data_IF_665734980669
#
_entry.id   IF_665734980669
#
_cell.length_a   1.000
_cell.length_b   1.000
_cell.length_c   1.000
_cell.angle_alpha   90.00
_cell.angle_beta   90.00
_cell.angle_gamma   90.00
#
_symmetry.space_group_name_H-M   'P 1'
#
loop_
_entity.id
_entity.type
_entity.pdbx_description
1 polymer ?
#
# COMPACT_ATOMS: atom_id res chain seq x y z
N UNK A 1 38.52 -18.52 46.46
CA UNK A 1 36.86 -18.15 46.57
C UNK A 1 36.05 -19.42 46.19
N UNK A 2 36.84 -20.45 45.14
CA UNK A 2 36.65 -21.51 44.87
C UNK A 2 35.98 -22.57 45.97
N UNK A 3 36.34 -23.06 46.72
CA UNK A 3 35.79 -23.90 47.57
C UNK A 3 34.21 -23.31 48.50
N UNK A 4 34.09 -22.17 48.52
CA UNK A 4 32.79 -21.84 48.90
C UNK A 4 31.57 -21.96 48.01
N UNK A 5 31.51 -21.76 46.15
CA UNK A 5 30.82 -22.00 45.60
C UNK A 5 30.66 -23.57 45.47
N UNK A 6 31.92 -24.34 45.62
CA UNK A 6 31.54 -25.77 45.79
C UNK A 6 30.73 -26.34 46.72
N UNK A 7 30.85 -25.59 47.60
CA UNK A 7 29.85 -25.58 49.27
C UNK A 7 28.86 -25.37 49.41
N UNK A 8 28.88 -24.55 48.48
CA UNK A 8 27.13 -23.98 48.62
C UNK A 8 26.08 -24.25 47.53
N UNK A 9 27.04 -25.15 46.69
CA UNK A 9 26.31 -25.57 45.66
C UNK A 9 25.88 -27.21 46.15
N UNK A 10 26.79 -27.88 46.98
CA UNK A 10 26.49 -29.03 47.54
C UNK A 10 25.50 -29.10 48.53
N UNK A 11 25.24 -28.15 49.42
CA UNK A 11 24.14 -28.06 50.15
C UNK A 11 22.80 -28.07 49.84
N UNK A 12 23.15 -26.70 48.52
CA UNK A 12 21.47 -26.66 47.66
C UNK A 12 21.24 -28.41 47.00
N UNK A 13 22.19 -29.11 46.36
CA UNK A 13 21.76 -30.07 45.96
C UNK A 13 21.61 -31.00 46.50
N UNK A 14 21.73 -31.04 47.86
CA UNK A 14 21.37 -32.20 49.16
C UNK A 14 19.84 -31.43 49.48
N UNK A 15 19.51 -30.54 49.75
CA UNK A 15 18.40 -30.28 50.05
C UNK A 15 17.63 -30.17 48.41
N UNK A 16 17.58 -30.06 47.71
CA UNK A 16 17.31 -30.42 46.43
C UNK A 16 17.34 -31.83 46.55
N UNK A 17 17.70 -32.56 46.86
CA UNK A 17 17.70 -34.29 46.63
C UNK A 17 16.34 -34.95 47.79
N UNK A 18 16.81 -34.18 48.87
CA UNK A 18 15.60 -33.96 49.82
C UNK A 18 14.03 -33.86 49.43
N UNK A 19 14.09 -32.62 48.96
CA UNK A 19 12.56 -32.31 48.31
C UNK A 19 12.31 -33.27 47.26
N UNK A 20 13.20 -33.42 46.24
CA UNK A 20 12.80 -34.52 45.24
C UNK A 20 12.33 -36.05 45.88
N UNK A 21 12.68 -36.37 47.26
CA UNK A 21 12.17 -37.61 47.74
C UNK A 21 10.83 -37.87 48.10
N UNK A 22 10.51 -36.31 48.48
CA UNK A 22 9.02 -36.22 49.40
C UNK A 22 7.73 -36.06 48.60
N UNK A 23 8.13 -35.62 46.96
CA UNK A 23 7.40 -35.46 45.96
C UNK A 23 6.80 -36.62 45.63
N UNK A 24 5.59 -36.26 45.51
CA UNK A 24 4.77 -37.37 44.92
C UNK A 24 4.83 -37.69 43.62
N UNK A 25 4.02 -38.64 42.68
CA UNK A 25 4.19 -38.58 41.07
C UNK A 25 3.08 -37.51 40.36
N UNK A 26 2.12 -37.08 41.16
CA UNK A 26 1.16 -35.87 40.69
C UNK A 26 2.07 -34.70 40.48
N UNK A 27 2.65 -34.11 41.95
CA UNK A 27 3.50 -32.94 41.75
C UNK A 27 4.89 -32.75 40.25
N UNK A 28 5.43 -34.02 39.76
CA UNK A 28 5.84 -34.00 38.76
C UNK A 28 5.36 -34.21 37.49
N UNK A 29 3.79 -35.03 37.27
CA UNK A 29 3.08 -34.38 36.48
C UNK A 29 2.44 -32.91 36.29
N UNK A 30 2.43 -32.03 37.72
CA UNK A 30 1.94 -30.65 37.89
C UNK A 30 3.45 -29.70 36.94
N UNK A 31 4.27 -30.43 37.83
CA UNK A 31 5.86 -28.81 37.15
C UNK A 31 5.98 -29.33 35.28
N UNK A 32 5.95 -30.54 35.20
CA UNK A 32 5.64 -30.81 33.70
C UNK A 32 4.95 -30.32 33.14
N UNK A 33 3.49 -30.07 33.11
CA UNK A 33 2.54 -29.53 32.37
C UNK A 33 3.02 -27.76 32.64
N UNK A 34 3.11 -27.33 33.92
CA UNK A 34 3.89 -26.16 33.90
C UNK A 34 4.91 -25.47 32.94
N UNK A 35 6.16 -26.72 33.13
CA UNK A 35 7.34 -26.29 32.20
C UNK A 35 6.59 -26.14 30.95
N UNK A 36 5.87 -27.42 30.84
CA UNK A 36 5.04 -27.48 29.04
C UNK A 36 4.69 -26.09 28.61
N UNK A 37 3.41 -25.94 29.34
CA UNK A 37 3.12 -24.36 29.71
C UNK A 37 3.79 -23.26 29.29
N UNK A 38 5.14 -23.19 29.86
CA UNK A 38 5.71 -21.78 29.81
C UNK A 38 6.80 -21.96 28.64
N UNK A 39 7.01 -23.03 28.25
CA UNK A 39 7.90 -23.31 26.63
C UNK A 39 6.29 -23.10 25.43
N UNK A 40 5.26 -23.91 25.66
CA UNK A 40 4.56 -22.77 24.64
C UNK A 40 4.48 -21.63 24.34
N UNK A 41 3.94 -21.31 25.80
CA UNK A 41 3.88 -19.67 25.80
C UNK A 41 4.93 -18.81 25.25
N UNK A 42 6.52 -19.38 25.30
CA UNK A 42 7.35 -18.87 25.01
C UNK A 42 7.31 -18.98 23.76
N UNK A 43 7.44 -19.86 22.69
CA UNK A 43 7.36 -20.24 21.38
C UNK A 43 6.29 -19.48 20.37
N UNK A 44 4.92 -18.92 20.98
CA UNK A 44 4.32 -18.51 20.81
C UNK A 44 4.16 -16.70 20.96
N UNK A 45 5.01 -16.74 22.21
CA UNK A 45 5.57 -15.22 22.17
C UNK A 45 6.19 -14.97 21.43
N UNK A 46 7.20 -15.53 21.25
CA UNK A 46 8.82 -15.30 20.19
C UNK A 46 8.28 -15.19 18.66
N UNK A 47 7.36 -15.93 18.05
CA UNK A 47 6.18 -15.71 17.16
C UNK A 47 5.86 -14.60 16.92
N UNK A 48 5.06 -14.09 17.73
CA UNK A 48 4.52 -12.77 17.42
C UNK A 48 5.10 -11.75 17.79
N UNK A 49 6.56 -11.66 18.16
CA UNK A 49 7.55 -10.73 18.68
C UNK A 49 8.04 -10.43 16.55
N UNK A 50 8.50 -11.86 16.50
CA UNK A 50 8.82 -11.88 15.37
C UNK A 50 7.53 -11.30 14.31
N UNK A 51 6.14 -11.37 14.26
CA UNK A 51 5.71 -10.71 13.28
C UNK A 51 5.36 -9.47 13.52
N UNK A 52 5.89 -8.76 14.77
CA UNK A 52 5.71 -7.43 14.64
C UNK A 52 7.22 -6.32 14.14
N UNK A 53 8.40 -7.29 14.46
CA UNK A 53 9.66 -7.05 13.98
C UNK A 53 9.68 -6.92 12.83
N UNK A 54 8.95 -7.28 12.01
CA UNK A 54 9.11 -7.46 10.53
C UNK A 54 7.99 -6.54 9.71
N UNK A 55 7.51 -5.11 10.29
CA UNK A 55 6.70 -4.56 10.16
C UNK A 55 7.49 -3.39 10.45
N UNK A 56 8.41 -3.19 10.68
CA UNK A 56 9.32 -1.34 10.09
C UNK A 56 8.59 -0.86 8.64
N UNK A 57 7.24 -0.41 9.22
CA UNK A 57 6.66 -0.12 7.55
C UNK A 57 7.13 1.54 7.54
N UNK A 58 8.21 1.33 6.81
CA UNK A 58 8.88 2.99 6.28
C UNK A 58 7.09 3.59 5.68
N UNK A 59 6.87 4.94 6.23
CA UNK A 59 5.89 5.56 5.91
C UNK A 59 6.46 6.56 4.89
N UNK A 60 6.46 6.48 3.36
CA UNK A 60 6.19 7.38 2.60
C UNK A 60 5.71 7.76 1.67
N UNK A 61 6.20 8.85 1.24
CA UNK A 61 5.34 10.02 -0.27
C UNK A 61 4.76 8.60 -1.48
N UNK A 62 3.39 8.80 -1.43
CA UNK A 62 3.58 7.91 -2.62
C UNK A 62 2.69 8.45 -4.16
N UNK A 63 3.33 8.65 -5.61
CA UNK A 63 2.45 9.18 -6.31
C UNK A 63 1.55 7.87 -6.89
N UNK A 64 0.67 8.13 -7.41
CA UNK A 64 -0.12 6.63 -8.26
C UNK A 64 -1.09 7.42 -9.50
N UNK A 65 -1.20 6.88 -10.75
CA UNK A 65 -1.80 7.43 -11.59
C UNK A 65 -2.51 6.24 -11.46
N UNK A 66 -4.37 7.21 -11.84
CA UNK A 66 -5.59 6.49 -12.00
C UNK A 66 -5.94 6.59 -13.59
N UNK A 67 -5.91 5.79 -14.17
CA UNK A 67 -6.37 5.63 -16.10
C UNK A 67 -8.18 5.46 -15.61
N UNK A 68 -8.79 5.88 -15.74
CA UNK A 68 -10.27 6.24 -16.32
C UNK A 68 -10.04 6.34 -18.11
N UNK A 69 -10.85 5.52 -18.80
CA UNK A 69 -11.50 5.12 -20.03
C UNK A 69 -12.87 5.33 -20.32
N UNK A 70 -13.20 6.38 -20.94
CA UNK A 70 -14.29 6.55 -22.19
C UNK A 70 -15.07 7.30 -20.91
N UNK A 71 -14.69 8.05 -20.10
CA UNK A 71 -15.47 9.49 -19.04
C UNK A 71 -15.93 10.15 -20.13
N UNK A 72 -17.75 10.30 -19.85
CA UNK A 72 -18.67 11.00 -20.76
C UNK A 72 -18.58 12.29 -19.98
N UNK A 73 -18.51 13.99 -20.46
CA UNK A 73 -19.12 15.13 -19.80
C UNK A 73 -19.38 15.45 -21.03
N UNK A 74 -20.16 16.54 -21.20
CA UNK A 74 -20.61 17.29 -22.00
C UNK A 74 -20.26 19.09 -21.59
N UNK A 75 -19.46 19.01 -20.94
CA UNK A 75 -19.18 20.34 -20.80
C UNK A 75 -17.62 20.72 -21.34
N UNK A 76 -17.69 22.43 -21.37
CA UNK A 76 -16.41 22.74 -22.07
C UNK A 76 -15.18 22.76 -21.42
N UNK A 77 -15.40 22.05 -20.12
CA UNK A 77 -13.96 22.24 -19.29
C UNK A 77 -14.47 20.76 -18.61
N UNK A 78 -13.12 20.10 -18.17
CA UNK A 78 -12.99 18.99 -17.31
C UNK A 78 -13.22 18.96 -16.16
N UNK A 79 -14.80 18.42 -15.43
CA UNK A 79 -14.98 18.74 -14.17
C UNK A 79 -13.93 18.26 -12.74
N UNK A 80 -12.28 17.83 -13.39
CA UNK A 80 -11.52 17.45 -12.51
C UNK A 80 -10.35 18.17 -12.74
N UNK A 81 -9.58 19.17 -12.16
CA UNK A 81 -8.51 20.11 -12.19
C UNK A 81 -7.45 19.87 -11.51
N UNK A 82 -6.39 20.32 -11.56
CA UNK A 82 -4.92 19.72 -10.85
C UNK A 82 -4.91 21.18 -9.41
N UNK A 83 -4.77 20.00 -8.45
CA UNK A 83 -4.69 20.92 -6.94
C UNK A 83 -6.63 20.97 -5.69
N UNK A 84 -7.03 20.23 -6.83
CA UNK A 84 -8.86 20.04 -6.31
C UNK A 84 -8.14 18.80 -5.14
N UNK A 85 -9.39 18.51 -4.24
CA UNK A 85 -9.47 17.26 -3.30
C UNK A 85 -10.73 16.75 -4.25
N UNK A 86 -10.02 15.42 -4.56
CA UNK A 86 -11.41 14.32 -4.57
C UNK A 86 -11.59 12.94 -3.74
N UNK A 87 -12.52 12.91 -3.17
CA UNK A 87 -12.85 12.06 -2.30
C UNK A 87 -12.22 10.66 -3.22
N UNK A 88 -11.41 9.20 -2.69
CA UNK A 88 -11.35 8.35 -3.39
C UNK A 88 -12.08 6.93 -2.49
N UNK A 89 -12.61 6.21 -3.51
CA UNK A 89 -13.35 4.69 -2.61
C UNK A 89 -12.18 3.48 -3.55
N UNK A 90 -12.32 2.77 -2.57
CA UNK A 90 -10.94 1.58 -2.65
C UNK A 90 -11.69 0.45 -2.52
N UNK A 91 -11.91 -0.09 -3.94
CA UNK A 91 -13.24 -1.59 -3.76
C UNK A 91 -14.19 -1.17 -3.40
N UNK A 92 -14.92 0.08 -3.67
CA UNK A 92 -16.25 0.27 -3.10
C UNK A 92 -16.45 0.65 -1.14
N UNK A 93 -15.10 0.79 -0.71
CA UNK A 93 -14.89 1.02 0.68
C UNK A 93 -14.32 2.75 0.47
N UNK A 94 -15.01 3.51 1.07
CA UNK A 94 -14.63 5.19 1.13
C UNK A 94 -13.40 5.26 1.88
N UNK A 95 -12.27 6.20 1.65
CA UNK A 95 -10.93 5.99 1.93
C UNK A 95 -10.77 7.42 2.89
N UNK A 96 -10.34 8.44 1.72
CA UNK A 96 -10.17 10.03 2.01
C UNK A 96 -10.36 10.98 0.68
N UNK A 97 -10.46 11.92 1.20
CA UNK A 97 -9.70 13.19 0.07
C UNK A 97 -8.57 13.39 -0.01
N UNK A 98 -8.00 12.96 -1.32
CA UNK A 98 -6.54 13.32 -1.95
C UNK A 98 -6.23 14.35 -2.60
N UNK A 99 -4.86 14.96 -2.66
CA UNK A 99 -5.06 16.05 -3.66
C UNK A 99 -5.04 15.57 -5.07
N UNK A 100 -5.25 16.24 -5.92
CA UNK A 100 -4.77 16.43 -7.54
C UNK A 100 -3.53 16.98 -7.85
N UNK A 101 -2.25 16.10 -8.43
CA UNK A 101 -1.58 16.55 -8.55
C UNK A 101 -1.44 17.08 -9.72
N UNK A 102 -2.08 15.81 -10.87
CA UNK A 102 -1.88 16.71 -12.44
C UNK A 102 -3.22 15.56 -12.93
N UNK A 103 -3.67 16.43 -13.94
CA UNK A 103 -4.81 15.48 -14.44
C UNK A 103 -4.09 15.65 -16.26
N UNK A 104 -4.44 14.54 -16.90
CA UNK A 104 -3.70 14.21 -18.36
C UNK A 104 -5.58 14.23 -19.07
N UNK A 105 -6.47 14.71 -19.99
CA UNK A 105 -7.22 14.54 -20.51
C UNK A 105 -7.39 14.42 -22.21
N UNK A 106 -7.22 13.74 -22.46
CA UNK A 106 -7.66 13.30 -24.48
C UNK A 106 -8.80 12.89 -24.91
N UNK A 107 -9.10 13.29 -25.74
CA UNK A 107 -10.36 12.78 -26.63
C UNK A 107 -10.24 11.12 -26.96
N UNK A 108 -11.10 10.83 -26.98
CA UNK A 108 -10.87 9.12 -27.54
C UNK A 108 -10.76 9.06 -29.00
N UNK A 109 -9.31 8.16 -28.81
CA UNK A 109 -9.17 8.08 -30.39
C UNK A 109 -9.20 6.27 -30.81
N UNK A 110 -9.85 6.52 -32.15
CA UNK A 110 -9.91 5.16 -33.13
C UNK A 110 -9.32 4.95 -33.86
N UNK A 111 -8.32 3.76 -33.89
CA UNK A 111 -7.87 3.90 -35.17
C UNK A 111 -8.59 3.07 -36.24
N UNK A 112 -8.08 3.54 -37.96
CA UNK A 112 -8.97 3.73 -39.53
C UNK A 112 -7.84 3.00 -40.00
N UNK A 113 -8.21 1.86 -40.92
CA UNK A 113 -7.52 1.40 -41.81
C UNK A 113 -7.84 2.18 -42.58
N UNK A 114 -6.49 2.92 -43.57
CA UNK A 114 -6.52 3.49 -45.04
C UNK A 114 -6.87 2.65 -46.33
N UNK A 115 -7.74 3.37 -46.54
CA UNK A 115 -8.20 2.37 -48.02
C UNK A 115 -7.31 2.28 -49.22
N UNK A 116 -6.12 3.13 -49.48
CA UNK A 116 -5.23 2.95 -50.39
C UNK A 116 -3.55 2.03 -49.60
N UNK A 117 -3.72 1.61 -48.75
CA UNK A 117 -2.16 1.01 -48.38
C UNK A 117 -2.76 0.20 -47.50
N UNK A 118 -2.08 -0.92 -48.26
CA UNK A 118 -2.11 -2.23 -47.36
C UNK A 118 -1.72 -2.55 -45.93
N UNK A 119 -0.85 -1.33 -45.21
CA UNK A 119 -0.29 -1.18 -44.21
C UNK A 119 -0.44 -0.21 -43.12
N UNK A 120 -1.06 1.44 -43.28
CA UNK A 120 -1.15 2.90 -42.96
C UNK A 120 -2.70 2.28 -42.20
N UNK A 121 -2.21 2.69 -40.83
CA UNK A 121 -3.74 2.83 -40.06
C UNK A 121 -3.49 4.08 -39.66
N UNK A 122 -4.25 4.95 -39.48
CA UNK A 122 -4.70 6.50 -39.22
C UNK A 122 -5.17 6.41 -37.92
N UNK A 123 -5.06 7.36 -36.74
CA UNK A 123 -5.28 7.72 -35.50
C UNK A 123 -5.98 9.05 -35.34
N UNK A 124 -7.27 8.37 -35.19
CA UNK A 124 -8.32 9.83 -35.14
C UNK A 124 -8.92 10.36 -34.21
N UNK A 125 -9.70 11.17 -33.32
CA UNK A 125 -10.09 11.40 -32.68
C UNK A 125 -11.69 10.98 -33.05
N UNK A 126 -12.43 10.43 -31.89
CA UNK A 126 -13.81 9.49 -32.38
C UNK A 126 -14.68 10.92 -32.31
N UNK A 127 -15.08 11.13 -33.81
CA UNK A 127 -15.91 12.29 -34.14
C UNK A 127 -17.36 11.48 -34.04
N UNK A 128 -17.25 10.34 -33.43
CA UNK A 128 -18.70 9.90 -33.00
C UNK A 128 -19.01 10.02 -32.15
N UNK A 129 -18.51 9.65 -30.88
CA UNK A 129 -18.41 10.11 -29.35
C UNK A 129 -17.58 11.45 -29.11
N UNK A 130 -18.29 12.81 -29.46
CA UNK A 130 -17.30 13.97 -29.06
C UNK A 130 -16.70 14.06 -27.63
N UNK A 131 -17.67 13.43 -27.07
CA UNK A 131 -17.92 13.92 -25.04
C UNK A 131 -16.92 12.69 -24.50
N UNK A 132 -16.57 12.30 -25.26
CA UNK A 132 -15.75 10.42 -24.27
C UNK A 132 -14.20 10.85 -24.02
N UNK A 133 -14.32 11.23 -23.17
CA UNK A 133 -12.35 10.96 -22.58
C UNK A 133 -12.09 10.07 -22.50
N UNK A 134 -10.22 9.83 -22.47
CA UNK A 134 -9.68 8.81 -21.51
C UNK A 134 -8.99 9.97 -20.64
N UNK A 135 -9.07 9.82 -19.68
CA UNK A 135 -8.40 11.03 -18.73
C UNK A 135 -7.34 9.86 -17.79
N UNK A 136 -6.22 10.66 -17.52
CA UNK A 136 -5.47 10.30 -16.01
C UNK A 136 -5.10 11.04 -15.25
N UNK A 137 -5.39 10.66 -13.97
CA UNK A 137 -5.24 11.35 -13.13
C UNK A 137 -4.41 10.88 -12.27
N UNK A 138 -3.38 11.76 -11.66
CA UNK A 138 -1.97 11.96 -10.83
C UNK A 138 -2.54 12.46 -9.31
N UNK A 139 -2.40 11.23 -8.26
CA UNK A 139 -2.86 11.46 -6.71
C UNK A 139 -1.74 11.14 -6.03
N UNK A 140 -1.51 12.20 -4.92
CA UNK A 140 -0.75 11.90 -4.21
C UNK A 140 -1.36 11.43 -2.07
N UNK A 141 -0.40 10.55 -1.70
CA UNK A 141 -0.67 10.00 -0.71
C UNK A 141 0.13 9.42 0.54
N UNK A 142 0.21 9.60 1.76
CA UNK A 142 1.04 8.48 2.61
C UNK A 142 0.74 7.16 2.61
N UNK A 143 1.71 6.53 2.21
CA UNK A 143 1.34 4.75 2.05
C UNK A 143 2.42 4.34 3.09
N UNK A 144 1.86 3.38 3.71
CA UNK A 144 2.67 2.32 4.27
C UNK A 144 3.49 1.20 3.73
N UNK A 145 4.75 1.61 3.34
CA UNK A 145 5.59 0.32 2.20
C UNK A 145 5.73 -1.26 2.85
N UNK A 146 5.36 -1.75 2.38
CA UNK A 146 5.44 -3.12 3.13
C UNK A 146 5.68 -4.30 2.09
N UNK A 147 6.36 -5.29 2.63
CA UNK A 147 7.08 -6.36 1.22
C UNK A 147 6.43 -6.63 -0.12
N UNK A 148 5.01 -6.35 0.30
CA UNK A 148 4.23 -6.51 -0.62
C UNK A 148 3.74 -5.76 -1.67
N UNK A 149 3.89 -3.88 -1.19
CA UNK A 149 3.67 -3.11 -2.02
C UNK A 149 3.40 -1.79 -0.82
N UNK A 150 2.49 -0.78 -1.64
CA UNK A 150 2.15 0.31 -0.77
C UNK A 150 0.73 0.24 -0.19
N UNK A 151 0.43 0.44 0.96
CA UNK A 151 -0.56 0.00 1.48
C UNK A 151 -1.20 1.71 2.36
N UNK A 152 -2.37 2.33 1.66
CA UNK A 152 -3.16 3.25 1.81
C UNK A 152 -4.57 2.88 2.02
N UNK A 153 -4.51 3.42 3.09
CA UNK A 153 -6.18 3.09 4.11
C UNK A 153 -6.37 1.95 4.27
N UNK A 154 -5.31 1.13 4.68
CA UNK A 154 -5.47 -0.29 5.17
C UNK A 154 -5.47 -0.90 3.53
N UNK A 155 -5.42 -1.08 2.62
CA UNK A 155 -5.82 -1.66 1.47
C UNK A 155 -4.74 -1.29 0.70
N UNK A 156 -4.15 -2.82 0.23
CA UNK A 156 -3.22 -3.04 -0.98
C UNK A 156 -3.20 -1.54 -2.17
N UNK A 157 -2.33 -0.74 -2.75
CA UNK A 157 -2.63 -0.26 -3.97
C UNK A 157 -1.24 -1.15 -5.15
N UNK A 158 -2.13 -1.49 -5.78
CA UNK A 158 -1.18 -2.23 -6.91
C UNK A 158 -2.14 -2.02 -8.21
N UNK A 159 -1.05 -1.29 -8.99
CA UNK A 159 -1.75 -1.39 -10.90
C UNK A 159 -3.32 -2.34 -11.22
N UNK A 160 -4.16 -2.06 -11.96
CA UNK A 160 -5.07 -2.61 -12.08
C UNK A 160 -5.91 -2.61 -10.80
N UNK A 161 -5.78 -1.94 -9.59
CA UNK A 161 -6.61 -1.99 -8.96
C UNK A 161 -8.23 -0.78 -9.51
N UNK A 162 -8.85 -1.12 -9.06
CA UNK A 162 -10.08 -0.10 -9.20
C UNK A 162 -10.66 0.59 -8.42
N UNK A 163 -10.43 2.59 -8.48
CA UNK A 163 -10.37 3.16 -7.85
C UNK A 163 -11.64 4.23 -8.31
N UNK A 164 -12.75 4.52 -7.37
CA UNK A 164 -13.61 6.06 -7.71
C UNK A 164 -13.13 6.77 -7.37
N UNK A 165 -13.41 7.90 -8.07
CA UNK A 165 -12.96 9.03 -7.73
C UNK A 165 -14.23 9.88 -7.68
N UNK A 166 -14.46 10.81 -6.69
CA UNK A 166 -15.73 11.47 -6.37
C UNK A 166 -15.36 13.12 -6.09
N UNK A 167 -15.83 14.00 -6.67
CA UNK A 167 -16.09 15.30 -6.96
C UNK A 167 -17.20 15.56 -6.54
N UNK A 168 -17.49 17.12 -6.53
CA UNK A 168 -18.63 17.50 -5.99
C UNK A 168 -19.69 17.95 -6.97
N UNK A 169 -19.15 17.21 -8.27
CA UNK A 169 -19.99 17.38 -9.61
C UNK A 169 -19.74 15.78 -10.24
N UNK A 170 -18.82 15.04 -10.01
CA UNK A 170 -18.88 13.88 -10.73
C UNK A 170 -18.49 12.60 -9.47
N UNK A 171 -18.46 11.40 -10.39
CA UNK A 171 -18.00 10.18 -9.82
C UNK A 171 -17.31 9.67 -11.07
N UNK A 172 -15.64 9.41 -10.83
CA UNK A 172 -15.75 8.55 -12.22
C UNK A 172 -14.96 7.36 -11.64
N UNK A 173 -14.88 5.82 -12.52
CA UNK A 173 -14.20 4.93 -12.22
C UNK A 173 -13.18 4.38 -12.71
N UNK A 174 -11.74 4.37 -12.29
CA UNK A 174 -10.66 4.22 -13.03
C UNK A 174 -10.24 2.75 -12.55
N UNK A 175 -8.76 3.04 -13.08
CA UNK A 175 -7.61 1.85 -12.50
C UNK A 175 -6.50 2.51 -12.61
N UNK A 176 -6.08 1.64 -11.18
CA UNK A 176 -4.06 2.40 -10.99
C UNK A 176 -3.54 2.01 -12.34
N UNK A 177 -2.94 2.77 -13.11
CA UNK A 177 -2.05 2.41 -14.17
C UNK A 177 -0.72 2.58 -13.65
N UNK A 178 -0.25 3.73 -13.03
CA UNK A 178 0.91 3.38 -12.21
C UNK A 178 0.98 3.86 -10.80
N UNK A 179 2.23 3.34 -10.36
CA UNK A 179 2.75 3.92 -8.44
C UNK A 179 4.16 4.48 -8.44
N UNK A 180 4.15 5.17 -8.25
CA UNK A 180 6.08 5.42 -7.48
C UNK A 180 5.94 5.93 -6.52
N UNK A 181 6.92 5.33 -5.06
CA UNK A 181 7.39 5.95 -4.27
C UNK A 181 7.73 6.76 -4.44
N UNK A 182 8.00 8.12 -4.08
CA UNK A 182 8.86 9.50 -3.74
C UNK A 182 9.13 9.54 -2.28
N UNK A 183 10.64 9.59 -2.61
CA UNK A 183 11.48 9.82 -0.89
C UNK A 183 11.37 11.58 -1.50
N UNK A 184 11.45 12.25 -0.07
CA UNK A 184 11.20 13.13 0.55
C UNK A 184 11.96 14.22 -0.43
N UNK A 185 13.30 13.64 -0.97
CA UNK A 185 14.16 14.76 -2.49
C UNK A 185 13.37 14.62 -3.43
N UNK A 186 12.53 13.90 -3.34
CA UNK A 186 12.23 13.51 -5.34
C UNK A 186 10.88 14.78 -5.77
N UNK A 187 10.40 14.94 -4.13
CA UNK A 187 8.90 15.92 -4.54
C UNK A 187 9.52 17.52 -4.76
N UNK A 188 10.94 17.83 -4.87
CA UNK A 188 11.22 19.20 -5.29
C UNK A 188 11.58 19.00 -6.53
N UNK A 189 11.99 18.06 -7.22
CA UNK A 189 12.42 17.30 -8.79
C UNK A 189 10.68 17.77 -9.68
N UNK A 190 9.74 16.91 -9.08
CA UNK A 190 8.68 16.70 -9.92
C UNK A 190 7.86 18.30 -9.91
N UNK A 191 8.13 19.03 -8.96
CA UNK A 191 7.89 20.71 -9.12
C UNK A 191 8.29 21.31 -10.57
N UNK A 192 9.86 20.75 -10.53
CA UNK A 192 10.39 21.92 -11.73
C UNK A 192 10.00 21.03 -13.12
N UNK A 193 9.56 19.89 -13.05
CA UNK A 193 9.78 18.84 -14.42
C UNK A 193 7.82 19.55 -14.68
N UNK A 194 6.89 19.56 -14.14
CA UNK A 194 5.80 20.28 -14.15
C UNK A 194 6.30 21.86 -15.00
N UNK A 195 6.98 22.50 -14.41
CA UNK A 195 6.74 23.56 -14.59
C UNK A 195 7.57 24.30 -15.77
N UNK A 196 8.23 23.18 -16.77
CA UNK A 196 8.88 23.58 -17.87
C UNK A 196 8.56 23.31 -19.09
N UNK A 197 7.90 22.52 -18.74
CA UNK A 197 6.57 22.22 -19.85
C UNK A 197 5.63 23.05 -20.67
N UNK A 198 5.31 24.03 -19.99
CA UNK A 198 4.85 25.19 -20.52
C UNK A 198 5.32 26.41 -21.30
N UNK A 199 6.66 26.43 -21.48
CA UNK A 199 7.25 27.12 -22.40
C UNK A 199 7.50 26.59 -23.76
N UNK A 200 6.90 26.10 -24.49
CA UNK A 200 7.20 25.05 -25.82
C UNK A 200 5.71 25.31 -26.68
N UNK A 201 6.44 26.51 -26.74
CA UNK A 201 5.12 27.25 -28.37
C UNK A 201 5.71 26.47 -29.77
#
# INVERSE_FOLDING_TARGET
>A
MDKLKELFNSEKLAKLKELVKKIRIVDFIIVGCVILALLVGFVTFKGVRQTADKQIEATSNIVFKVYMRGVTFSGKEIPIKKGDKAFISIRNVPYSELEIVDVKADRRKIVLPTLNSKTVVIVVEDVGQPDLYDVVVTLTDKAKITKDGAVVGGNKVKMGLPITLEGAEYRFTGSVSDIKIVDAVEEVALDKDINTTDDVQ
#
